data_IF_931281107768
#
_entry.id   IF_931281107768
#
_cell.length_a   1.000
_cell.length_b   1.000
_cell.length_c   1.000
_cell.angle_alpha   90.00
_cell.angle_beta   90.00
_cell.angle_gamma   90.00
#
_symmetry.space_group_name_H-M   'P 1'
#
loop_
_entity.id
_entity.type
_entity.pdbx_description
1 polymer ?
#
# COMPACT_ATOMS: atom_id res chain seq x y z
N UNK A 1 27.60 -14.32 14.90
CA UNK A 1 26.70 -14.68 13.25
C UNK A 1 26.10 -14.13 12.69
N UNK A 2 26.89 -13.58 11.72
CA UNK A 2 26.47 -12.27 10.74
C UNK A 2 25.13 -12.31 10.43
N UNK A 3 24.20 -11.46 9.78
CA UNK A 3 23.26 -11.55 8.95
C UNK A 3 23.27 -12.00 7.48
N UNK A 4 22.64 -12.21 7.00
CA UNK A 4 22.63 -12.63 5.38
C UNK A 4 22.98 -11.22 5.07
N UNK A 5 23.78 -11.14 3.70
CA UNK A 5 23.60 -9.94 2.80
C UNK A 5 21.82 -9.79 2.43
N UNK A 6 21.40 -10.95 1.90
CA UNK A 6 20.46 -10.85 1.35
C UNK A 6 19.26 -11.65 1.81
N UNK A 7 18.11 -11.70 1.74
CA UNK A 7 16.98 -11.56 1.98
C UNK A 7 16.02 -12.33 1.16
N UNK A 8 15.40 -13.72 0.98
CA UNK A 8 14.77 -13.74 0.16
C UNK A 8 12.69 -13.07 0.52
N UNK A 9 12.39 -12.78 0.12
CA UNK A 9 11.01 -12.37 0.78
C UNK A 9 9.66 -13.25 -0.24
N UNK A 10 9.18 -13.73 0.69
CA UNK A 10 7.70 -14.65 0.04
C UNK A 10 6.61 -13.53 0.03
N UNK A 11 5.98 -13.84 -1.32
CA UNK A 11 4.84 -13.13 -1.53
C UNK A 11 3.30 -14.00 -0.45
N UNK A 12 2.73 -13.22 0.40
CA UNK A 12 2.17 -14.01 1.41
C UNK A 12 0.29 -13.41 1.12
N UNK A 13 0.27 -12.58 -0.25
CA UNK A 13 -1.03 -12.32 -0.24
C UNK A 13 -0.89 -10.91 -1.64
N UNK A 14 -1.86 -10.89 -2.35
CA UNK A 14 -2.20 -9.54 -3.63
C UNK A 14 -3.15 -9.05 -3.38
N UNK A 15 -3.25 -7.64 -3.22
CA UNK A 15 -3.93 -6.73 -3.18
C UNK A 15 -5.33 -7.13 -4.73
N UNK A 16 -6.49 -6.73 -4.45
CA UNK A 16 -7.27 -6.67 -5.42
C UNK A 16 -7.75 -5.14 -5.44
N UNK A 17 -7.62 -3.93 -6.29
CA UNK A 17 -8.13 -2.84 -6.60
C UNK A 17 -8.75 -2.45 -7.98
N UNK A 18 -9.21 -1.27 -7.43
CA UNK A 18 -9.82 -0.49 -9.31
C UNK A 18 -8.77 -0.08 -10.34
N UNK A 19 -7.20 0.06 -10.04
CA UNK A 19 -6.56 0.21 -10.79
C UNK A 19 -5.62 -0.67 -11.54
N UNK A 20 -6.00 -0.79 -12.79
CA UNK A 20 -5.42 -2.18 -13.36
C UNK A 20 -4.01 -1.61 -13.88
N UNK A 21 -3.95 -0.40 -14.08
CA UNK A 21 -2.34 0.41 -14.24
C UNK A 21 -2.02 1.76 -13.43
N UNK A 22 -0.84 1.82 -13.69
CA UNK A 22 -0.11 2.70 -12.66
C UNK A 22 -0.65 3.88 -12.58
N UNK A 23 -1.73 4.49 -13.80
CA UNK A 23 -2.53 5.77 -14.19
C UNK A 23 -3.20 6.22 -13.30
N UNK A 24 -3.80 7.13 -12.71
CA UNK A 24 -4.70 7.07 -11.56
C UNK A 24 -4.77 6.86 -10.16
N UNK A 25 -3.20 6.28 -9.65
CA UNK A 25 -3.29 5.47 -8.72
C UNK A 25 -2.75 7.12 -7.87
N UNK A 26 -3.51 7.15 -6.74
CA UNK A 26 -2.89 7.95 -5.47
C UNK A 26 -1.51 7.44 -5.56
N UNK A 27 -0.99 9.13 -5.13
CA UNK A 27 0.78 9.18 -4.77
C UNK A 27 1.10 8.27 -3.43
N UNK A 28 0.14 8.52 -2.71
CA UNK A 28 0.52 8.04 -1.47
C UNK A 28 -0.83 7.42 -0.82
N UNK A 29 -0.96 6.65 0.13
CA UNK A 29 -2.25 5.63 0.87
C UNK A 29 -2.90 7.07 1.41
N UNK A 30 -3.83 6.81 1.90
CA UNK A 30 -5.21 7.64 2.31
C UNK A 30 -5.62 8.73 1.68
N UNK A 31 -4.87 9.33 0.26
CA UNK A 31 -5.38 10.46 -0.28
C UNK A 31 -6.68 10.71 -0.29
N UNK A 32 -7.14 9.02 -0.58
CA UNK A 32 -8.66 8.59 -1.31
C UNK A 32 -9.08 7.70 -0.67
N UNK A 33 -9.46 8.09 0.72
CA UNK A 33 -9.87 6.83 1.61
C UNK A 33 -11.30 6.36 0.87
N UNK A 34 -11.99 7.06 -0.12
CA UNK A 34 -12.96 6.23 -0.88
C UNK A 34 -12.69 4.83 -1.71
N UNK A 35 -11.59 4.72 -2.06
CA UNK A 35 -11.27 3.66 -2.86
C UNK A 35 -10.81 2.54 -1.73
N UNK A 36 -11.72 1.44 -2.03
CA UNK A 36 -11.56 -0.04 -1.29
C UNK A 36 -10.68 -0.59 -2.36
N UNK A 37 -10.00 -1.42 -1.77
CA UNK A 37 -9.44 -2.93 -1.99
C UNK A 37 -9.63 -4.14 -1.22
N UNK A 38 -9.22 -5.03 -1.97
CA UNK A 38 -9.51 -6.38 -1.25
C UNK A 38 -7.80 -7.16 -1.37
N UNK A 39 -7.92 -7.74 0.02
CA UNK A 39 -6.06 -8.22 0.52
C UNK A 39 -6.29 -9.58 0.58
N UNK A 40 -6.11 -10.10 -0.82
CA UNK A 40 -6.44 -11.65 -0.84
C UNK A 40 -4.74 -12.71 -0.60
N UNK A 41 -4.93 -13.76 0.45
CA UNK A 41 -3.91 -14.61 0.70
C UNK A 41 -3.92 -15.50 -0.13
N UNK A 42 -2.20 -15.71 -0.77
CA UNK A 42 -2.03 -16.33 -1.28
C UNK A 42 -2.73 -17.95 -0.35
N UNK A 43 -2.32 -19.02 -1.24
CA UNK A 43 -2.80 -20.85 -0.29
C UNK A 43 -2.42 -20.82 0.69
N UNK A 44 -1.24 -20.63 0.68
CA UNK A 44 -0.24 -20.86 1.70
C UNK A 44 -0.52 -20.16 3.11
N UNK A 45 -1.01 -18.99 2.67
CA UNK A 45 -1.03 -18.51 4.11
C UNK A 45 -2.84 -18.14 4.44
N UNK A 46 -3.57 -19.02 3.87
CA UNK A 46 -5.30 -18.95 4.40
C UNK A 46 -5.36 -19.78 4.98
N UNK A 47 -5.16 -18.56 6.26
CA UNK A 47 -5.41 -19.10 7.57
C UNK A 47 -5.86 -18.24 8.69
N UNK A 48 -7.28 -18.36 9.15
CA UNK A 48 -8.10 -17.72 9.96
C UNK A 48 -7.25 -16.90 11.62
N UNK A 49 -6.53 -17.89 11.77
CA UNK A 49 -5.77 -18.00 12.99
C UNK A 49 -4.56 -16.97 12.68
N UNK A 50 -4.23 -16.79 11.68
CA UNK A 50 -3.37 -15.28 10.98
C UNK A 50 -3.92 -14.41 11.49
N UNK A 51 -5.10 -13.87 11.49
CA UNK A 51 -5.39 -13.04 11.06
C UNK A 51 -6.49 -12.17 12.64
N UNK A 52 -6.20 -13.22 13.19
CA UNK A 52 -6.95 -13.36 14.65
C UNK A 52 -6.41 -12.19 15.95
N UNK A 53 -7.84 -11.43 16.25
CA UNK A 53 -6.69 -9.73 16.60
C UNK A 53 -6.69 -8.56 15.58
N UNK A 54 -7.03 -8.73 14.42
CA UNK A 54 -6.38 -7.73 13.61
C UNK A 54 -7.84 -6.90 13.63
N UNK A 55 -8.59 -7.56 13.67
CA UNK A 55 -10.07 -6.90 13.86
C UNK A 55 -10.17 -5.38 14.82
N UNK A 56 -9.27 -5.85 15.71
CA UNK A 56 -9.24 -4.60 16.86
C UNK A 56 -8.42 -2.95 16.31
N UNK A 57 -7.52 -3.24 15.25
CA UNK A 57 -6.92 -2.52 14.66
C UNK A 57 -7.87 -1.56 13.25
N UNK A 58 -7.62 -0.43 13.97
CA UNK A 58 -8.85 0.38 12.50
C UNK A 58 -7.43 0.59 11.25
N UNK A 59 -6.62 0.50 11.59
CA UNK A 59 -5.18 0.35 10.56
C UNK A 59 -4.12 -0.46 10.56
N UNK A 60 -3.56 -0.85 8.90
CA UNK A 60 -2.66 -1.64 9.06
C UNK A 60 -1.24 -1.05 7.98
N UNK A 61 -0.65 -1.41 8.10
CA UNK A 61 0.23 -1.11 7.23
C UNK A 61 1.19 -2.82 6.04
N UNK A 62 1.15 -2.45 5.15
CA UNK A 62 1.27 -3.01 4.02
C UNK A 62 2.75 -2.47 3.34
N UNK A 63 2.96 -3.75 3.43
CA UNK A 63 4.87 -3.75 2.86
C UNK A 63 4.63 -4.60 1.35
N UNK A 64 5.19 -3.98 0.14
CA UNK A 64 4.78 -4.28 -1.10
C UNK A 64 5.76 -4.29 -2.05
N UNK A 65 5.73 -4.57 -3.31
CA UNK A 65 6.55 -4.56 -4.38
C UNK A 65 5.86 -3.71 -5.25
N UNK A 66 7.14 -2.68 -5.91
CA UNK A 66 6.22 -1.90 -7.15
C UNK A 66 6.37 -2.72 -8.78
N UNK A 67 5.38 -3.08 -9.21
CA UNK A 67 5.32 -3.76 -10.07
C UNK A 67 5.85 -3.07 -11.33
N UNK A 68 6.47 -3.57 -11.91
CA UNK A 68 7.00 -2.47 -12.90
C UNK A 68 8.00 -1.64 -13.58
N UNK A 69 8.34 -1.47 -12.08
CA UNK A 69 9.49 -0.58 -11.52
C UNK A 69 10.35 -1.32 -12.00
N UNK A 70 11.20 -1.47 -13.67
CA UNK A 70 12.87 -1.92 -13.80
C UNK A 70 13.47 -0.78 -14.56
N UNK A 71 14.48 -0.58 -14.10
CA UNK A 71 15.20 0.39 -14.38
C UNK A 71 16.63 -0.62 -14.15
N UNK A 72 17.84 -0.30 -15.16
CA UNK A 72 18.58 -0.97 -14.73
C UNK A 72 20.17 -0.32 -13.80
N UNK A 73 19.63 1.05 -13.15
CA UNK A 73 20.03 1.95 -12.39
C UNK A 73 19.19 2.84 -11.53
N UNK A 74 19.70 2.50 -10.05
CA UNK A 74 18.94 3.34 -9.30
C UNK A 74 19.05 4.78 -8.82
N UNK A 75 20.13 5.40 -9.69
CA UNK A 75 20.55 6.57 -9.46
C UNK A 75 19.68 7.69 -9.45
N UNK A 76 19.85 8.69 -8.74
CA UNK A 76 18.98 9.56 -8.29
C UNK A 76 19.35 11.06 -8.92
N UNK A 77 18.34 11.53 -9.52
CA UNK A 77 18.58 12.75 -10.28
C UNK A 77 19.09 14.09 -8.89
N UNK A 78 17.94 14.59 -8.72
CA UNK A 78 18.34 15.86 -7.70
C UNK A 78 17.55 15.55 -6.31
N UNK A 79 17.74 14.40 -5.86
CA UNK A 79 17.39 13.92 -4.51
C UNK A 79 18.30 12.76 -4.40
N UNK A 80 19.10 12.34 -3.35
CA UNK A 80 19.32 10.94 -2.74
C UNK A 80 18.08 10.27 -2.66
N UNK A 81 18.18 9.06 -3.69
CA UNK A 81 17.23 7.81 -3.31
C UNK A 81 16.36 7.43 -2.13
N UNK A 82 17.49 7.36 -0.76
CA UNK A 82 16.83 6.98 0.28
C UNK A 82 15.94 8.62 0.84
N UNK A 83 16.29 9.96 0.15
CA UNK A 83 15.35 11.21 0.69
C UNK A 83 13.90 11.19 -0.08
N UNK A 84 13.48 9.69 -1.39
CA UNK A 84 12.20 9.86 -1.89
C UNK A 84 11.61 8.13 -1.48
N UNK A 85 10.17 8.47 -1.89
CA UNK A 85 9.63 7.28 -2.25
C UNK A 85 9.63 6.91 -3.16
N UNK A 86 10.59 6.84 -4.00
CA UNK A 86 10.56 6.74 -5.61
C UNK A 86 10.77 5.02 -5.38
N UNK A 87 9.92 4.11 -6.59
CA UNK A 87 10.58 2.94 -7.30
C UNK A 87 11.48 2.71 -7.78
N UNK A 88 12.33 3.44 -8.12
CA UNK A 88 13.70 3.07 -8.70
C UNK A 88 14.81 3.32 -7.62
N UNK A 89 14.99 2.13 -6.84
CA UNK A 89 15.56 1.67 -5.49
C UNK A 89 16.39 0.73 -5.68
N UNK A 90 17.29 0.10 -4.50
CA UNK A 90 17.97 -0.89 -4.77
C UNK A 90 16.92 -1.87 -4.29
N UNK A 91 16.02 -2.23 -3.30
CA UNK A 91 14.93 -2.58 -3.01
C UNK A 91 13.44 -1.89 -3.37
N UNK A 92 13.13 -2.82 -4.34
CA UNK A 92 11.68 -2.01 -4.50
C UNK A 92 10.59 -2.04 -3.70
N UNK A 93 10.46 -1.81 -2.37
CA UNK A 93 9.65 -1.82 -1.94
C UNK A 93 8.61 -0.56 -1.57
N UNK A 94 7.53 -0.95 -1.71
CA UNK A 94 6.42 0.44 -0.98
C UNK A 94 6.03 -0.27 0.57
N UNK A 95 5.38 0.78 1.19
CA UNK A 95 5.04 1.05 2.35
C UNK A 95 3.65 2.02 2.67
N UNK A 96 2.44 1.15 2.48
CA UNK A 96 1.40 1.86 2.82
C UNK A 96 0.35 1.75 4.10
N UNK A 97 0.04 2.58 4.60
CA UNK A 97 -1.06 2.15 5.77
C UNK A 97 -2.53 2.53 4.67
N UNK A 98 -3.27 1.75 5.75
CA UNK A 98 -4.40 1.96 4.88
C UNK A 98 -5.37 1.67 5.91
N UNK A 99 -6.63 2.05 6.10
CA UNK A 99 -7.82 2.05 6.71
C UNK A 99 -8.12 0.29 7.04
N UNK A 100 -8.01 -0.40 7.62
CA UNK A 100 -8.51 -1.75 7.66
C UNK A 100 -10.43 -1.65 8.12
N UNK A 101 -11.17 -1.75 6.99
CA UNK A 101 -12.65 -1.69 7.14
C UNK A 101 -13.19 -3.04 7.73
N UNK A 102 -12.58 -4.20 7.29
CA UNK A 102 -13.06 -5.58 7.26
C UNK A 102 -12.27 -6.68 7.07
N UNK A 103 -12.47 -7.87 8.16
CA UNK A 103 -12.41 -9.28 7.73
C UNK A 103 -13.20 -10.30 7.52
N UNK A 104 -13.31 -10.43 6.21
CA UNK A 104 -14.47 -11.20 5.65
C UNK A 104 -13.67 -12.45 5.71
N UNK A 105 -14.68 -13.49 6.28
CA UNK A 105 -14.02 -15.24 6.38
C UNK A 105 -15.08 -16.13 4.86
N UNK A 106 -14.32 -16.06 3.68
CA UNK A 106 -14.79 -16.29 2.44
C UNK A 106 -14.52 -18.12 2.54
N UNK A 107 -15.33 -18.73 2.03
CA UNK A 107 -15.35 -20.04 2.00
C UNK A 107 -14.46 -20.85 1.23
N UNK A 108 -13.97 -19.93 0.23
CA UNK A 108 -13.15 -20.63 -0.89
C UNK A 108 -11.75 -20.13 -0.91
N UNK A 109 -11.29 -18.44 -0.03
CA UNK A 109 -10.48 -17.31 -0.61
C UNK A 109 -9.58 -17.76 0.91
N UNK A 110 -10.54 -18.28 2.33
CA UNK A 110 -9.94 -18.07 3.14
C UNK A 110 -10.28 -16.38 4.07
N UNK A 111 -9.72 -15.67 4.73
CA UNK A 111 -9.44 -14.31 5.09
C UNK A 111 -9.36 -13.60 4.51
N UNK A 112 -10.36 -12.39 3.70
CA UNK A 112 -9.81 -11.10 3.02
C UNK A 112 -9.99 -9.77 3.72
N UNK A 113 -8.79 -9.54 3.38
CA UNK A 113 -8.89 -8.01 4.35
C UNK A 113 -9.50 -7.16 3.08
N UNK A 114 -10.44 -6.07 3.97
CA UNK A 114 -10.58 -5.17 3.21
C UNK A 114 -10.41 -3.98 3.32
N UNK A 115 -9.70 -3.40 2.90
CA UNK A 115 -8.86 -1.71 3.25
C UNK A 115 -9.77 -0.23 2.00
N UNK A 116 -9.37 0.62 3.04
CA UNK A 116 -9.66 1.94 2.69
C UNK A 116 -7.95 2.37 2.16
N UNK A 117 -8.05 3.33 1.31
CA UNK A 117 -7.26 4.22 0.87
C UNK A 117 -5.27 3.87 0.40
N UNK A 118 -6.34 2.52 -0.40
CA UNK A 118 -5.20 1.90 -1.27
C UNK A 118 -4.47 2.20 -2.05
N UNK A 119 -2.99 2.63 -2.27
CA UNK A 119 -2.21 3.15 -3.48
C UNK A 119 -1.26 2.37 -3.82
N UNK A 120 -2.63 1.22 -4.55
CA UNK A 120 -1.68 0.29 -4.79
C UNK A 120 -2.52 -0.59 -6.52
N UNK A 121 -1.69 -0.65 -7.28
CA UNK A 121 -2.15 -1.45 -8.82
C UNK A 121 -2.71 -2.72 -8.37
N UNK A 122 -3.70 -3.21 -8.92
CA UNK A 122 -4.07 -4.38 -9.35
C UNK A 122 -3.35 -5.51 -8.93
N UNK A 123 -3.38 -6.67 -8.29
CA UNK A 123 -2.58 -7.26 -8.51
C UNK A 123 -0.72 -7.40 -7.58
N UNK A 124 -0.95 -6.40 -7.23
CA UNK A 124 0.32 -5.69 -6.41
C UNK A 124 0.25 -7.02 -5.02
N UNK A 125 1.65 -7.48 -5.55
CA UNK A 125 2.28 -8.62 -4.25
C UNK A 125 2.35 -7.68 -3.02
N UNK A 126 2.13 -8.39 -2.03
CA UNK A 126 2.42 -8.15 -0.61
C UNK A 126 3.07 -9.16 -0.15
N UNK A 127 3.93 -8.60 0.85
CA UNK A 127 5.10 -9.16 1.31
C UNK A 127 4.89 -9.25 3.18
N UNK A 128 4.37 -8.49 3.79
CA UNK A 128 4.35 -8.53 5.10
C UNK A 128 3.00 -7.68 5.12
N UNK A 129 1.81 -8.06 6.64
CA UNK A 129 0.98 -6.98 6.79
C UNK A 129 1.45 -6.59 8.58
N UNK A 130 1.57 -5.76 9.19
CA UNK A 130 1.39 -5.46 10.39
C UNK A 130 0.46 -4.13 10.51
N UNK A 131 -0.07 -4.07 12.17
CA UNK A 131 -0.88 -3.56 12.68
C UNK A 131 -0.20 -2.53 12.73
N UNK A 132 -1.31 -0.95 12.41
CA UNK A 132 -0.77 0.50 12.84
C UNK A 132 -0.72 0.20 14.45
N UNK A 133 0.19 1.27 15.14
CA UNK A 133 0.29 1.59 16.16
C UNK A 133 0.50 2.82 16.95
N UNK A 134 -0.66 3.81 17.00
CA UNK A 134 -0.17 5.06 16.92
C UNK A 134 0.74 5.30 18.00
N UNK A 135 1.13 5.18 18.97
CA UNK A 135 1.85 5.28 20.10
C UNK A 135 3.70 5.52 19.31
N UNK A 136 3.67 4.51 18.56
CA UNK A 136 4.95 3.94 17.94
C UNK A 136 4.98 4.82 16.45
N UNK A 137 4.07 4.67 15.88
CA UNK A 137 3.88 5.22 14.34
C UNK A 137 3.72 6.19 13.70
N UNK A 138 2.53 6.94 14.80
CA UNK A 138 2.20 8.66 14.10
C UNK A 138 3.26 9.74 15.07
N UNK A 139 3.78 10.59 14.53
CA UNK A 139 4.64 11.61 14.73
C UNK A 139 4.28 12.47 14.23
N UNK A 140 3.24 13.30 14.53
CA UNK A 140 2.44 14.40 14.40
C UNK A 140 3.47 15.69 13.59
N UNK A 141 4.73 15.76 14.85
CA UNK A 141 5.26 17.06 14.55
C UNK A 141 6.99 17.16 13.44
N UNK A 142 6.53 15.75 12.99
CA UNK A 142 7.70 15.23 12.23
C UNK A 142 7.64 15.96 11.00
N UNK A 143 9.31 16.80 10.96
CA UNK A 143 9.20 17.63 9.70
C UNK A 143 9.20 16.91 8.45
N UNK A 144 8.90 17.08 7.59
CA UNK A 144 8.20 16.83 5.89
C UNK A 144 9.93 16.94 5.02
N UNK A 145 10.48 17.31 5.34
CA UNK A 145 11.45 17.33 4.10
C UNK A 145 11.34 18.32 2.71
N UNK A 146 11.77 18.13 1.73
CA UNK A 146 10.93 18.61 0.72
C UNK A 146 9.58 18.25 0.12
N UNK A 147 9.07 17.56 0.82
CA UNK A 147 7.47 17.60 0.71
C UNK A 147 7.18 18.55 1.48
N UNK A 148 7.04 19.55 2.51
CA UNK A 148 6.43 20.08 3.14
C UNK A 148 6.41 21.48 2.14
N UNK A 149 6.99 21.34 0.82
CA UNK A 149 6.41 22.38 0.10
C UNK A 149 5.57 22.15 -1.15
N UNK A 150 5.03 20.74 -0.98
CA UNK A 150 4.02 20.27 -1.76
C UNK A 150 2.97 21.04 -1.92
N UNK A 151 2.21 21.29 -2.66
CA UNK A 151 0.97 21.63 -3.03
C UNK A 151 0.07 20.68 -3.49
N UNK A 152 -0.86 20.04 -2.85
CA UNK A 152 -1.96 19.42 -2.80
C UNK A 152 -2.91 19.88 -4.16
N UNK A 153 -3.33 19.28 -5.38
CA UNK A 153 -4.14 20.08 -6.15
C UNK A 153 -5.30 18.94 -6.08
N UNK A 154 -6.29 19.97 -5.54
CA UNK A 154 -7.61 18.97 -5.48
C UNK A 154 -7.93 19.08 -7.30
N UNK A 155 -8.86 17.83 -8.16
CA UNK A 155 -9.42 18.14 -9.03
C UNK A 155 -11.04 17.96 -8.71
N UNK A 156 -11.63 19.03 -9.13
CA UNK A 156 -13.22 19.17 -9.12
C UNK A 156 -14.01 18.14 -10.14
N UNK A 157 -14.56 17.49 -10.41
CA UNK A 157 -14.99 16.77 -11.70
C UNK A 157 -16.39 17.34 -11.85
N UNK A 158 -16.65 18.15 -12.24
CA UNK A 158 -18.41 19.22 -12.43
C UNK A 158 -18.81 18.38 -13.87
N UNK A 159 -19.46 17.46 -13.89
CA UNK A 159 -20.21 16.60 -14.41
C UNK A 159 -21.42 17.71 -14.54
N UNK A 160 -21.97 17.55 -15.69
CA UNK A 160 -23.50 18.25 -16.12
C UNK A 160 -24.13 17.10 -16.48
N UNK A 161 -25.32 17.18 -15.61
CA UNK A 161 -25.98 16.50 -14.95
C UNK A 161 -27.35 15.56 -16.28
N UNK A 162 -26.65 15.57 -17.57
CA UNK A 162 -27.26 15.29 -18.80
C UNK A 162 -26.38 14.68 -19.69
N UNK A 163 -25.37 14.16 -19.25
CA UNK A 163 -24.09 13.26 -19.40
C UNK A 163 -24.35 11.78 -19.15
N UNK A 164 -25.17 12.08 -18.50
CA UNK A 164 -25.63 10.41 -17.89
C UNK A 164 -26.98 9.90 -18.03
N UNK A 165 -27.71 10.48 -19.43
CA UNK A 165 -29.03 9.92 -19.49
C UNK A 165 -28.96 8.88 -20.59
#
# INVERSE_FOLDING_TARGET
>A
MSAPEEMTLKVIAHIRTAFPTKFGIPRQSGLVDSLRGEVIFTPEYRNADAVRGLEDFSHIWLVWQFSGAVRDSWSPTRMGVFATRSPFRPNPLGLSSVQLEAIEHRPDVGPVLIVRGADLMDGTPIYDIKPYIPYADCHPDAAAGFTAQTQFHHLTMVCDAGLWA
#
